data_IF_942025532398
#
_entry.id   IF_942025532398
#
_cell.length_a   1.000
_cell.length_b   1.000
_cell.length_c   1.000
_cell.angle_alpha   90.00
_cell.angle_beta   90.00
_cell.angle_gamma   90.00
#
_symmetry.space_group_name_H-M   'P 1'
#
loop_
_entity.id
_entity.type
_entity.pdbx_description
1 polymer ?
#
# COMPACT_ATOMS: atom_id res chain seq x y z
N UNK A 1 -1.09 7.94 -11.58
CA UNK A 1 -1.02 6.68 -10.80
C UNK A 1 0.29 5.84 -11.69
N UNK A 2 0.01 5.47 -13.17
CA UNK A 2 0.99 4.80 -13.56
C UNK A 2 2.99 5.87 -13.13
N UNK A 3 2.81 7.17 -13.57
CA UNK A 3 3.85 7.74 -13.57
C UNK A 3 4.43 7.98 -12.00
N UNK A 4 4.01 7.85 -10.82
CA UNK A 4 4.46 7.71 -9.77
C UNK A 4 4.97 6.33 -9.66
N UNK A 5 4.61 4.78 -10.70
CA UNK A 5 5.20 4.06 -10.31
C UNK A 5 6.47 3.78 -11.12
N UNK A 6 6.37 4.63 -11.96
CA UNK A 6 7.58 4.42 -12.70
C UNK A 6 8.85 5.37 -12.26
N UNK A 7 8.21 6.58 -11.57
CA UNK A 7 8.97 7.04 -10.19
C UNK A 7 9.91 5.97 -9.75
N UNK A 8 8.99 5.74 -8.78
CA UNK A 8 8.98 5.04 -7.65
C UNK A 8 9.87 3.71 -7.77
N UNK A 9 9.99 3.44 -8.84
CA UNK A 9 10.70 2.03 -9.72
C UNK A 9 12.19 2.23 -9.66
N UNK A 10 12.44 3.79 -10.57
CA UNK A 10 13.82 4.15 -10.43
C UNK A 10 14.39 4.84 -9.11
N UNK A 11 13.33 5.42 -8.53
CA UNK A 11 13.95 5.39 -6.60
C UNK A 11 14.99 4.40 -6.10
N UNK A 12 13.97 2.85 -6.65
CA UNK A 12 14.45 2.10 -5.37
C UNK A 12 15.67 1.86 -6.60
N UNK A 13 15.94 1.68 -7.75
CA UNK A 13 17.22 1.26 -8.77
C UNK A 13 18.49 2.03 -7.50
N UNK A 14 17.85 3.61 -7.46
CA UNK A 14 19.20 4.05 -7.52
C UNK A 14 19.18 3.82 -5.86
N UNK A 15 18.41 3.40 -4.89
CA UNK A 15 18.79 2.91 -3.88
C UNK A 15 19.44 1.65 -4.11
N UNK A 16 19.18 0.89 -4.44
CA UNK A 16 20.12 -0.56 -4.92
C UNK A 16 21.83 0.05 -5.23
N UNK A 17 21.54 0.70 -6.21
CA UNK A 17 23.08 1.04 -6.48
C UNK A 17 23.58 1.85 -5.29
N UNK A 18 22.99 2.65 -4.49
CA UNK A 18 23.93 4.06 -3.22
C UNK A 18 24.06 2.32 -2.08
N UNK A 19 23.49 1.24 -2.19
CA UNK A 19 23.68 0.64 -1.15
C UNK A 19 24.83 -0.33 -1.64
N UNK A 20 25.31 -0.97 -3.07
CA UNK A 20 26.48 -1.45 -3.42
C UNK A 20 27.72 -0.40 -3.44
N UNK A 21 27.83 1.00 -3.16
CA UNK A 21 28.44 1.61 -3.23
C UNK A 21 28.80 2.12 -1.36
N UNK A 22 28.27 1.38 -0.60
CA UNK A 22 28.11 1.35 0.86
C UNK A 22 28.09 2.70 1.15
N UNK A 23 27.12 3.20 0.22
CA UNK A 23 26.75 4.74 1.43
C UNK A 23 25.02 4.77 1.67
N UNK A 24 24.86 4.07 3.38
CA UNK A 24 24.15 4.27 3.91
C UNK A 24 23.41 5.62 4.03
N UNK A 25 23.78 6.23 3.71
CA UNK A 25 23.32 8.00 3.68
C UNK A 25 22.36 7.69 2.55
N UNK A 26 22.84 7.68 1.22
CA UNK A 26 22.30 8.12 -0.07
C UNK A 26 20.92 6.81 -0.12
N UNK A 27 21.56 5.55 0.67
CA UNK A 27 20.77 4.45 0.19
C UNK A 27 19.09 4.76 1.17
N UNK A 28 19.03 5.16 2.15
CA UNK A 28 17.82 5.77 3.07
C UNK A 28 17.48 6.74 2.28
N UNK A 29 17.84 7.66 1.84
CA UNK A 29 17.07 8.97 1.13
C UNK A 29 16.59 8.06 -0.25
N UNK A 30 16.72 7.38 -0.66
CA UNK A 30 16.39 6.70 -2.22
C UNK A 30 15.22 6.26 -1.76
N UNK A 31 15.58 4.90 -0.70
CA UNK A 31 14.45 4.19 -0.05
C UNK A 31 13.31 4.78 0.43
N UNK A 32 13.09 6.74 1.45
CA UNK A 32 12.48 7.23 1.19
C UNK A 32 11.54 7.95 0.59
N UNK A 33 12.24 8.45 -0.55
CA UNK A 33 11.80 8.39 -1.69
C UNK A 33 10.71 7.85 -2.54
N UNK A 34 10.80 6.18 -2.64
CA UNK A 34 10.43 5.21 -2.83
C UNK A 34 9.22 4.79 -2.02
N UNK A 35 9.04 4.80 -0.78
CA UNK A 35 7.85 4.66 -0.21
C UNK A 35 7.24 6.04 0.09
N UNK A 36 7.39 7.55 -0.11
CA UNK A 36 6.66 8.25 -0.60
C UNK A 36 5.80 7.82 -2.08
N UNK A 37 6.81 7.92 -2.98
CA UNK A 37 6.21 7.58 -4.38
C UNK A 37 4.54 6.41 -4.05
N UNK A 38 5.34 5.04 -3.42
CA UNK A 38 4.20 4.07 -2.80
C UNK A 38 3.08 4.37 -2.20
N UNK A 39 2.98 5.67 -1.63
CA UNK A 39 2.18 6.10 -0.28
C UNK A 39 1.28 7.14 -1.02
N UNK A 40 2.03 7.69 -1.96
CA UNK A 40 1.32 8.38 -2.72
C UNK A 40 0.18 8.01 -3.94
N UNK A 41 0.56 6.66 -4.67
CA UNK A 41 -0.46 5.70 -5.05
C UNK A 41 -1.24 5.17 -4.70
N UNK A 42 -0.98 5.12 -3.09
CA UNK A 42 -2.39 4.30 -2.53
C UNK A 42 -3.42 5.55 -2.23
N UNK A 43 -2.84 6.45 -2.36
CA UNK A 43 -4.36 7.72 -1.89
C UNK A 43 -4.41 7.75 -3.34
N UNK A 44 -4.16 8.31 -4.08
CA UNK A 44 -4.68 8.89 -5.47
C UNK A 44 -5.56 7.71 -5.61
N UNK A 45 -5.22 6.28 -5.66
CA UNK A 45 -6.14 4.87 -5.88
C UNK A 45 -7.47 4.77 -4.61
N UNK A 46 -7.24 5.45 -3.74
CA UNK A 46 -8.06 5.04 -2.84
C UNK A 46 -8.96 6.52 -2.99
N UNK A 47 -8.40 7.65 -3.55
CA UNK A 47 -9.48 8.45 -3.88
C UNK A 47 -10.70 8.23 -5.27
N UNK A 48 -9.46 7.33 -5.98
CA UNK A 48 -9.96 6.91 -7.49
C UNK A 48 -11.56 5.60 -7.05
N UNK A 49 -11.13 4.60 -5.90
CA UNK A 49 -11.93 3.88 -5.40
C UNK A 49 -13.14 4.74 -4.71
N UNK A 50 -13.06 6.12 -3.65
CA UNK A 50 -13.87 6.65 -3.35
C UNK A 50 -14.92 7.24 -4.19
N UNK A 51 -14.07 7.70 -5.70
CA UNK A 51 -15.09 8.02 -6.65
C UNK A 51 -16.13 7.31 -7.63
N UNK A 52 -15.69 5.86 -7.80
CA UNK A 52 -16.20 5.06 -8.33
C UNK A 52 -17.58 4.36 -7.40
N UNK A 53 -16.77 4.18 -6.12
CA UNK A 53 -18.62 3.61 -5.36
C UNK A 53 -19.10 5.38 -5.17
N UNK A 54 -19.10 6.03 -4.89
CA UNK A 54 -20.07 6.99 -5.30
C UNK A 54 -20.67 7.34 -6.83
N UNK A 55 -20.17 6.79 -7.76
CA UNK A 55 -20.83 6.78 -8.79
C UNK A 55 -21.96 5.36 -8.99
N UNK A 56 -21.51 4.63 -7.97
CA UNK A 56 -22.55 3.38 -7.86
C UNK A 56 -21.53 1.83 -8.18
N UNK A 57 -20.60 2.09 -8.20
CA UNK A 57 -19.84 0.63 -8.85
C UNK A 57 -19.87 -0.14 -7.35
N UNK A 58 -20.85 -0.73 -6.85
CA UNK A 58 -20.31 -1.70 -5.41
C UNK A 58 -20.61 -3.16 -5.32
N UNK A 59 -19.52 -3.68 -4.79
CA UNK A 59 -19.06 -4.89 -4.83
C UNK A 59 -20.88 -5.93 -4.12
N UNK A 60 -21.26 -6.76 -4.88
CA UNK A 60 -22.12 -7.65 -4.12
C UNK A 60 -21.61 -8.18 -2.28
N UNK A 61 -22.47 -7.99 -1.51
CA UNK A 61 -22.44 -7.54 0.09
C UNK A 61 -22.12 -6.64 0.43
N UNK A 62 -21.70 -5.07 0.09
CA UNK A 62 -21.44 -4.39 1.29
C UNK A 62 -22.74 -2.98 0.85
N UNK A 63 -23.32 -2.84 1.73
CA UNK A 63 -24.24 -1.65 2.13
C UNK A 63 -23.69 -0.46 1.23
N UNK A 64 -24.62 -0.37 0.48
CA UNK A 64 -24.45 0.72 -0.79
C UNK A 64 -24.45 2.03 0.35
N UNK A 65 -23.87 3.19 0.48
CA UNK A 65 -22.86 4.30 1.26
C UNK A 65 -24.45 5.10 0.76
N UNK A 66 -25.45 5.48 1.40
CA UNK A 66 -26.61 6.57 1.75
C UNK A 66 -26.60 7.98 0.53
N UNK A 67 -24.81 7.78 0.14
CA UNK A 67 -24.96 9.18 -0.89
C UNK A 67 -24.10 8.98 -2.17
N UNK A 68 -24.41 6.89 -2.44
CA UNK A 68 -23.93 6.82 -4.27
C UNK A 68 -25.09 7.06 -4.95
N UNK A 69 -25.04 8.33 -6.11
CA UNK A 69 -25.89 8.45 -6.96
C UNK A 69 -26.32 7.31 -7.53
N UNK A 70 -27.75 7.31 -8.21
CA UNK A 70 -27.87 5.95 -9.76
C UNK A 70 -27.14 6.53 -10.40
N UNK A 71 -25.94 6.37 -11.02
CA UNK A 71 -25.24 7.31 -12.06
C UNK A 71 -25.62 5.55 -13.19
N UNK A 72 -24.96 5.88 -14.37
CA UNK A 72 -24.78 4.62 -15.34
C UNK A 72 -24.28 3.52 -14.97
N UNK A 73 -23.32 3.38 -14.19
CA UNK A 73 -22.32 2.25 -13.18
C UNK A 73 -23.15 1.59 -12.13
N UNK A 74 -23.81 2.27 -11.52
CA UNK A 74 -25.06 1.21 -10.89
C UNK A 74 -25.35 0.23 -11.97
N UNK A 75 -26.26 0.25 -12.72
CA UNK A 75 -26.47 0.04 -13.83
C UNK A 75 -25.94 -1.42 -14.53
N UNK A 76 -24.72 -1.07 -14.57
CA UNK A 76 -23.79 -2.19 -15.03
C UNK A 76 -23.09 -2.93 -13.65
N UNK A 77 -23.49 -2.13 -12.45
CA UNK A 77 -23.17 -3.10 -11.17
C UNK A 77 -24.32 -4.64 -11.13
N UNK A 78 -25.36 -4.24 -11.76
CA UNK A 78 -26.42 -4.80 -11.76
C UNK A 78 -26.76 -5.87 -12.67
N UNK A 79 -26.31 -5.45 -14.17
CA UNK A 79 -26.41 -6.56 -14.99
C UNK A 79 -25.22 -7.32 -15.29
N UNK A 80 -23.55 -6.85 -14.80
CA UNK A 80 -23.02 -7.75 -14.41
C UNK A 80 -22.16 -7.57 -13.73
N UNK A 81 -22.61 -8.33 -12.17
CA UNK A 81 -21.77 -8.16 -10.92
C UNK A 81 -20.72 -8.79 -10.97
N UNK A 82 -19.96 -9.32 -11.68
CA UNK A 82 -18.47 -10.07 -11.91
C UNK A 82 -17.66 -8.54 -12.11
N UNK A 83 -17.39 -7.86 -13.00
CA UNK A 83 -17.30 -7.03 -13.51
C UNK A 83 -16.61 -5.85 -12.16
N UNK A 84 -17.36 -5.17 -11.41
CA UNK A 84 -17.04 -5.08 -9.81
C UNK A 84 -16.51 -5.87 -9.08
N UNK A 85 -16.96 -7.05 -8.88
CA UNK A 85 -15.90 -7.84 -8.17
C UNK A 85 -14.31 -8.29 -8.36
N UNK A 86 -14.24 -8.45 -9.90
CA UNK A 86 -13.18 -8.96 -10.49
C UNK A 86 -12.07 -7.70 -10.55
N UNK A 87 -13.30 -6.19 -10.28
CA UNK A 87 -12.12 -5.01 -10.92
C UNK A 87 -11.29 -4.83 -9.47
N UNK A 88 -12.41 -4.72 -8.30
CA UNK A 88 -12.07 -4.31 -7.10
C UNK A 88 -11.51 -5.48 -6.80
N UNK A 89 -11.38 -6.46 -6.83
CA UNK A 89 -10.70 -7.58 -6.42
C UNK A 89 -9.23 -7.72 -6.88
N UNK A 90 -8.91 -7.73 -8.23
CA UNK A 90 -7.78 -7.71 -8.38
C UNK A 90 -6.97 -6.08 -7.70
N UNK A 91 -7.46 -5.09 -8.19
CA UNK A 91 -6.90 -4.36 -7.95
C UNK A 91 -6.43 -4.20 -6.06
N UNK A 92 -7.64 -4.41 -5.42
CA UNK A 92 -7.39 -4.80 -4.31
C UNK A 92 -6.21 -5.67 -3.34
N UNK A 93 -5.97 -6.98 -4.15
CA UNK A 93 -5.22 -7.73 -3.95
C UNK A 93 -3.94 -6.75 -4.22
N UNK A 94 -3.81 -6.27 -5.71
CA UNK A 94 -2.52 -5.54 -6.31
C UNK A 94 -2.33 -4.35 -4.70
N UNK A 95 -3.02 -3.79 -3.77
CA UNK A 95 -2.91 -2.86 -3.09
C UNK A 95 -2.86 -3.17 -1.67
N UNK A 96 -2.68 -4.51 -1.63
CA UNK A 96 -2.20 -4.74 -0.09
C UNK A 96 -1.01 -5.26 -0.85
N UNK A 97 -0.34 -5.63 -1.70
CA UNK A 97 0.79 -5.83 -2.21
C UNK A 97 1.99 -5.04 -1.64
N UNK A 98 1.37 -3.80 -2.03
CA UNK A 98 1.95 -2.14 -2.17
C UNK A 98 1.93 -2.00 -0.94
N UNK A 99 0.95 -2.36 0.03
CA UNK A 99 0.67 -1.62 1.16
C UNK A 99 1.95 -2.47 2.08
N UNK A 100 1.90 -4.12 1.68
CA UNK A 100 2.68 -4.77 2.33
C UNK A 100 4.11 -4.19 2.17
N UNK A 101 4.80 -4.10 1.17
CA UNK A 101 5.71 -3.36 0.19
C UNK A 101 6.46 -1.90 1.28
N UNK A 102 5.43 -0.98 1.25
CA UNK A 102 5.22 0.32 2.24
C UNK A 102 6.05 0.22 3.35
N UNK A 103 5.29 -0.93 4.00
CA UNK A 103 5.53 -1.26 5.38
C UNK A 103 7.00 -1.97 5.48
N UNK A 104 7.54 -2.82 4.58
CA UNK A 104 8.92 -3.64 4.57
C UNK A 104 9.85 -2.80 4.37
N UNK A 105 9.67 -1.71 3.47
CA UNK A 105 10.48 -0.16 3.16
C UNK A 105 10.67 0.49 4.36
N UNK A 106 9.89 1.01 4.68
CA UNK A 106 9.87 1.19 5.99
C UNK A 106 10.40 0.78 7.17
N UNK A 107 10.28 -0.47 7.69
CA UNK A 107 11.25 -1.62 8.20
C UNK A 107 12.44 -0.97 8.50
N UNK A 108 13.03 -1.46 6.97
CA UNK A 108 14.21 -0.79 6.56
C UNK A 108 14.70 0.29 6.12
N UNK A 109 14.02 1.00 6.23
CA UNK A 109 14.45 2.48 5.91
C UNK A 109 14.39 3.24 7.30
N UNK A 110 13.58 3.03 7.94
CA UNK A 110 13.56 3.67 9.38
C UNK A 110 13.64 2.49 11.24
N UNK A 111 14.71 1.45 10.53
CA UNK A 111 14.78 0.71 11.73
C UNK A 111 14.84 1.11 12.83
N UNK A 112 15.74 2.35 13.32
CA UNK A 112 15.56 2.65 14.55
C UNK A 112 14.06 3.94 15.16
N UNK A 113 13.63 4.39 14.21
CA UNK A 113 12.64 5.65 14.10
C UNK A 113 11.16 5.26 13.71
N UNK A 114 10.65 3.84 13.19
CA UNK A 114 9.67 3.55 12.87
C UNK A 114 8.85 2.83 14.17
N UNK A 115 9.42 2.19 14.81
CA UNK A 115 8.81 1.82 16.13
C UNK A 115 8.65 3.07 17.32
N UNK A 116 9.23 4.34 17.65
CA UNK A 116 8.69 5.02 18.10
C UNK A 116 7.15 5.97 17.16
N UNK A 117 7.79 5.60 15.97
CA UNK A 117 6.61 6.35 15.00
C UNK A 117 5.08 5.59 15.13
N UNK A 118 5.71 4.50 15.20
CA UNK A 118 4.48 3.30 15.09
C UNK A 118 3.22 3.49 16.66
N UNK A 119 4.26 3.46 16.89
CA UNK A 119 4.14 3.71 18.58
C UNK A 119 3.49 4.80 19.33
N UNK A 120 3.71 6.04 18.30
CA UNK A 120 3.28 7.14 18.82
C UNK A 120 1.87 7.12 17.64
N UNK A 121 1.73 6.45 16.52
CA UNK A 121 0.42 6.28 15.76
C UNK A 121 -0.91 5.78 16.53
N UNK A 122 0.13 4.64 16.63
CA UNK A 122 -0.76 3.87 18.16
C UNK A 122 -1.60 4.15 19.18
N UNK A 123 -0.47 4.92 20.20
CA UNK A 123 -0.99 6.15 21.30
C UNK A 123 -2.04 7.09 21.03
N UNK A 124 -2.03 7.26 19.86
CA UNK A 124 -2.97 8.62 19.21
C UNK A 124 -4.02 7.88 18.80
N UNK A 125 -4.25 6.63 18.25
CA UNK A 125 -4.99 5.82 18.00
C UNK A 125 -6.16 5.17 19.50
N UNK A 126 -5.23 4.60 20.21
CA UNK A 126 -5.77 4.17 21.36
C UNK A 126 -6.41 5.28 22.73
N UNK A 127 -5.94 6.72 22.16
CA UNK A 127 -6.66 7.54 22.98
C UNK A 127 -7.96 8.09 22.23
N UNK A 128 -7.72 8.08 21.21
CA UNK A 128 -8.73 8.27 19.93
C UNK A 128 -10.16 8.32 19.63
N UNK A 129 -10.03 6.75 19.56
CA UNK A 129 -11.01 5.57 19.82
C UNK A 129 -11.73 5.24 21.54
N UNK A 130 -13.02 5.54 21.60
CA UNK A 130 -13.75 5.33 22.72
C UNK A 130 -13.56 3.78 23.06
N UNK A 131 -13.56 3.56 24.59
CA UNK A 131 -13.58 2.27 24.70
C UNK A 131 -14.43 1.03 24.23
N UNK A 132 -15.64 1.30 24.06
CA UNK A 132 -16.61 0.65 23.49
C UNK A 132 -16.62 -0.24 21.86
N UNK A 133 -15.57 0.29 21.05
CA UNK A 133 -15.34 -0.14 20.42
C UNK A 133 -14.67 -1.04 19.82
N UNK A 134 -15.21 -2.07 18.71
CA UNK A 134 -14.66 -3.20 18.26
C UNK A 134 -12.90 -2.84 17.61
N UNK A 135 -13.44 -1.98 17.15
CA UNK A 135 -11.42 -1.73 16.77
C UNK A 135 -10.72 -1.07 17.82
N UNK A 136 -10.88 -1.48 19.03
CA UNK A 136 -9.83 -1.04 20.37
C UNK A 136 -9.59 -2.80 20.98
N UNK A 137 -9.86 -3.96 20.33
CA UNK A 137 -9.12 -4.96 20.53
C UNK A 137 -8.18 -5.07 18.99
N UNK A 138 -8.48 -4.52 18.42
CA UNK A 138 -7.50 -4.36 16.99
C UNK A 138 -6.53 -3.73 17.49
N UNK A 139 -6.66 -2.37 18.07
CA UNK A 139 -5.41 -1.68 18.47
C UNK A 139 -4.82 -2.63 19.80
N UNK A 140 -4.79 -3.27 20.50
CA UNK A 140 -4.47 -4.24 21.82
C UNK A 140 -3.50 -5.15 20.71
N UNK A 141 -4.52 -5.95 19.22
CA UNK A 141 -3.26 -7.01 18.49
C UNK A 141 -2.34 -6.20 17.75
N UNK A 142 -2.76 -5.18 17.47
CA UNK A 142 -1.48 -4.29 17.16
C UNK A 142 -0.49 -3.82 17.72
N UNK A 143 -0.69 -3.55 19.34
CA UNK A 143 0.54 -3.77 20.15
C UNK A 143 1.40 -5.07 20.74
N UNK A 144 0.61 -5.74 20.38
CA UNK A 144 1.65 -7.56 20.31
C UNK A 144 1.89 -7.52 19.39
N UNK A 145 1.72 -7.19 18.07
CA UNK A 145 2.64 -6.65 17.04
C UNK A 145 3.82 -6.21 16.57
N UNK A 146 3.68 -5.22 17.58
CA UNK A 146 4.55 -4.21 17.98
C UNK A 146 5.68 -4.74 18.89
N UNK A 147 4.96 -5.20 20.22
CA UNK A 147 5.92 -5.39 21.04
C UNK A 147 7.04 -6.78 20.06
N UNK A 148 6.37 -7.96 19.42
CA UNK A 148 7.00 -8.77 18.48
C UNK A 148 8.30 -8.29 17.71
N UNK A 149 7.41 -7.31 17.25
CA UNK A 149 8.40 -6.53 15.56
C UNK A 149 9.40 -6.06 16.49
N UNK A 150 9.26 -5.12 17.81
CA UNK A 150 10.51 -4.81 18.57
C UNK A 150 11.46 -5.58 18.94
N UNK A 151 11.34 -6.92 19.20
CA UNK A 151 12.10 -8.07 20.40
C UNK A 151 12.90 -8.06 18.85
N UNK A 152 11.72 -8.55 18.01
CA UNK A 152 12.87 -9.35 17.13
C UNK A 152 13.93 -8.83 16.52
N UNK A 153 13.39 -7.25 15.91
CA UNK A 153 14.45 -6.54 15.73
C UNK A 153 16.02 -6.06 16.58
N UNK A 154 15.27 -5.74 18.25
CA UNK A 154 16.33 -6.37 18.55
C UNK A 154 17.22 -6.99 19.09
N UNK A 155 16.85 -7.99 18.56
CA UNK A 155 17.45 -9.49 18.96
C UNK A 155 18.41 -9.64 17.48
N UNK A 156 18.24 -9.21 16.56
CA UNK A 156 19.03 -9.43 15.28
C UNK A 156 20.33 -7.81 15.16
N UNK A 157 21.09 -8.62 16.10
CA UNK A 157 22.58 -7.57 15.65
C UNK A 157 23.01 -7.21 14.54
N UNK A 158 23.08 -6.22 13.55
CA UNK A 158 24.29 -5.61 12.71
C UNK A 158 24.31 -6.61 11.47
N UNK A 159 23.85 -6.16 10.44
CA UNK A 159 24.40 -4.57 9.86
C UNK A 159 23.41 -4.38 8.53
N UNK A 160 23.78 -3.43 7.88
CA UNK A 160 22.50 -3.65 6.60
C UNK A 160 23.54 -4.23 5.72
N UNK A 161 22.25 -5.61 5.31
CA UNK A 161 22.88 -6.81 4.66
C UNK A 161 22.32 -5.89 2.89
N UNK A 162 23.38 -5.72 2.16
CA UNK A 162 23.13 -5.15 0.69
C UNK A 162 22.42 -6.20 -0.12
N UNK A 163 21.92 -7.57 0.45
CA UNK A 163 21.07 -8.36 0.25
C UNK A 163 19.44 -8.63 0.66
N UNK A 164 19.21 -7.70 1.77
CA UNK A 164 18.00 -7.08 2.39
C UNK A 164 17.61 -6.35 1.25
N UNK A 165 18.61 -4.77 0.79
CA UNK A 165 17.61 -3.87 0.54
C UNK A 165 17.52 -4.72 -1.38
N UNK A 166 18.63 -5.67 -1.60
CA UNK A 166 18.40 -6.05 -2.79
C UNK A 166 17.17 -7.27 -3.51
N UNK A 167 16.52 -8.12 -2.20
CA UNK A 167 15.59 -8.63 -2.25
C UNK A 167 14.14 -7.28 -2.29
N UNK A 168 14.49 -6.62 -1.30
CA UNK A 168 13.32 -5.39 -0.78
C UNK A 168 12.84 -4.40 -2.65
N UNK A 169 14.17 -4.48 -3.04
CA UNK A 169 14.15 -4.16 -5.14
C UNK A 169 13.32 -5.07 -5.48
N UNK A 170 13.64 -5.74 -5.72
CA UNK A 170 13.33 -7.02 -6.40
C UNK A 170 11.75 -7.66 -6.14
N UNK A 171 11.09 -7.87 -4.96
CA UNK A 171 9.84 -7.34 -4.67
C UNK A 171 9.60 -6.03 -4.83
N UNK A 172 9.56 -4.77 -4.83
CA UNK A 172 9.16 -3.54 -5.24
C UNK A 172 9.13 -3.88 -6.98
N UNK A 173 9.87 -3.65 -7.57
CA UNK A 173 9.64 -4.46 -8.78
C UNK A 173 8.80 -5.07 -9.73
N UNK A 174 8.45 -6.69 -8.68
CA UNK A 174 7.86 -6.98 -9.25
C UNK A 174 6.21 -6.69 -9.13
N UNK A 175 5.87 -6.00 -7.89
CA UNK A 175 4.75 -5.08 -7.96
C UNK A 175 4.92 -4.09 -8.58
N UNK A 176 5.74 -3.20 -9.07
CA UNK A 176 5.21 -2.10 -10.37
C UNK A 176 4.95 -2.99 -11.76
N UNK A 177 5.56 -4.12 -12.06
CA UNK A 177 5.81 -4.61 -13.15
C UNK A 177 4.24 -5.87 -13.29
N UNK A 178 3.46 -5.66 -12.22
CA UNK A 178 1.90 -6.56 -12.27
C UNK A 178 1.63 -5.49 -12.55
N UNK A 179 1.31 -4.02 -11.35
CA UNK A 179 0.71 -3.13 -12.03
C UNK A 179 0.59 -2.26 -13.52
N UNK A 180 1.92 -2.49 -14.45
CA UNK A 180 2.21 -2.33 -15.70
C UNK A 180 1.19 -3.72 -16.80
N UNK A 181 0.98 -4.72 -15.95
CA UNK A 181 -0.27 -5.60 -16.98
C UNK A 181 -1.69 -4.82 -16.52
N UNK A 182 -1.49 -4.75 -15.01
CA UNK A 182 -3.22 -4.79 -14.47
C UNK A 182 -3.37 -3.31 -15.23
N UNK A 183 -3.14 -2.43 -15.76
CA UNK A 183 -3.82 -0.82 -15.90
C UNK A 183 -3.97 -1.44 -17.19
N UNK A 184 -3.26 -1.14 -18.38
CA UNK A 184 -3.90 -1.59 -19.87
C UNK A 184 -4.99 -2.97 -20.07
N UNK A 185 -4.69 -3.74 -18.77
CA UNK A 185 -5.83 -4.89 -18.97
C UNK A 185 -7.25 -3.98 -18.81
N UNK A 186 -6.82 -3.35 -17.69
CA UNK A 186 -8.17 -2.99 -16.73
C UNK A 186 -8.91 -1.72 -17.60
N UNK A 187 -8.20 -0.79 -17.43
CA UNK A 187 -7.80 0.76 -18.03
C UNK A 187 -8.44 0.97 -19.30
N UNK A 188 -7.30 0.48 -20.88
CA UNK A 188 -7.32 0.34 -21.61
C UNK A 188 -8.06 -0.25 -22.54
N UNK A 189 -8.37 -1.53 -22.19
CA UNK A 189 -9.31 -2.35 -23.10
C UNK A 189 -10.80 -2.29 -22.05
N UNK A 190 -11.06 -1.44 -21.48
CA UNK A 190 -12.17 -0.96 -20.61
C UNK A 190 -12.65 0.33 -21.56
N UNK A 191 -11.85 1.15 -21.95
CA UNK A 191 -12.10 2.02 -22.85
C UNK A 191 -12.52 1.83 -23.88
N UNK A 192 -12.15 0.69 -24.70
CA UNK A 192 -13.50 0.32 -25.96
C UNK A 192 -14.84 -0.47 -26.07
N UNK A 193 -15.48 -0.36 -25.02
CA UNK A 193 -16.78 -0.86 -24.98
C UNK A 193 -17.51 0.25 -24.66
N UNK A 194 -17.42 1.52 -25.87
CA UNK A 194 -18.39 2.46 -25.95
C UNK A 194 -18.79 2.31 -27.52
#
# INVERSE_FOLDING_TARGET
>A
MTACLLSSSLTMVLGVFASQRGDRAWTRYWLLATMIFGTAFLVLHGMEWSKLIGEGLTIPGFPKPATAAAGELADVSKNVPQFPATFFGLTAMHMLHVTIGVIYLGVVAFRKLFLPVLGALWLAGYLLIPSGNVFHYGIHALLIGLILASIILFLKPKDYDAHDVEVSGLYWHFVDLVWMFIFPLVYLMSTKIS
#
